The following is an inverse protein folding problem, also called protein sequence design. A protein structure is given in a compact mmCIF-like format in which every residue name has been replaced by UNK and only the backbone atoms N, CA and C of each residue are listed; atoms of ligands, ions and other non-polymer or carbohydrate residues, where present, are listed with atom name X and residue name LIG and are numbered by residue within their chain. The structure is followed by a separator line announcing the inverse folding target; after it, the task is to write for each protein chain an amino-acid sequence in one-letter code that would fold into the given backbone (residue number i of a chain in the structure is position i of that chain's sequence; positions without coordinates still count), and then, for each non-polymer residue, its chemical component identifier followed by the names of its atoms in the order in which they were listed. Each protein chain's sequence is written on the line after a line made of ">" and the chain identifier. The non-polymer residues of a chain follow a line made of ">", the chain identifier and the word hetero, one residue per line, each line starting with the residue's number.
data_IF_422822049307
#
_entry.id   IF_422822049307
#
_cell.length_a   1.000
_cell.length_b   1.000
_cell.length_c   1.000
_cell.angle_alpha   90.00
_cell.angle_beta   90.00
_cell.angle_gamma   90.00
#
_symmetry.space_group_name_H-M   'P 1'
#
loop_
_entity.id
_entity.type
_entity.pdbx_description
1 polymer ?
#
# COMPACT_ATOMS: atom_id res chain seq x y z
N UNK A 1 5.33 -18.87 2.40
CA UNK A 1 4.00 -19.06 1.59
C UNK A 1 3.38 -18.15 2.56
N UNK A 2 3.13 -16.83 2.30
CA UNK A 2 1.89 -16.37 2.54
C UNK A 2 0.88 -16.61 0.94
N UNK A 3 -0.07 -17.46 2.00
CA UNK A 3 -1.28 -18.14 0.75
C UNK A 3 -1.82 -16.81 0.95
N UNK A 4 -1.91 -16.03 -0.43
CA UNK A 4 -2.84 -15.10 -0.64
C UNK A 4 -4.05 -15.88 -1.06
N UNK A 5 -5.12 -15.46 -0.45
CA UNK A 5 -6.66 -15.83 -0.28
C UNK A 5 -7.60 -15.38 -1.32
N UNK A 6 -6.96 -15.61 -2.61
CA UNK A 6 -7.44 -15.78 -3.65
C UNK A 6 -8.80 -15.17 -3.98
N UNK A 7 -9.86 -14.35 -3.48
CA UNK A 7 -11.28 -14.75 -3.71
C UNK A 7 -12.01 -15.12 -4.81
N UNK A 8 -12.95 -15.91 -5.10
CA UNK A 8 -13.51 -16.73 -6.38
C UNK A 8 -13.66 -15.13 -7.14
N UNK A 9 -13.84 -14.15 -6.91
CA UNK A 9 -14.46 -13.15 -7.93
C UNK A 9 -12.51 -13.08 -9.03
N UNK A 10 -11.79 -13.05 -8.20
CA UNK A 10 -10.64 -13.09 -9.16
C UNK A 10 -10.58 -14.10 -10.08
N UNK A 11 -11.39 -15.55 -9.66
CA UNK A 11 -10.66 -16.95 -10.80
C UNK A 11 -11.05 -16.34 -11.97
N UNK A 12 -12.76 -15.60 -11.98
CA UNK A 12 -13.41 -15.38 -12.52
C UNK A 12 -12.29 -14.35 -13.60
N UNK A 13 -12.29 -12.85 -13.40
CA UNK A 13 -11.14 -12.25 -13.61
C UNK A 13 -9.96 -12.37 -14.48
N UNK A 14 -9.13 -13.75 -13.69
CA UNK A 14 -8.29 -14.43 -13.88
C UNK A 14 -8.25 -15.02 -15.57
N UNK A 15 -9.51 -15.90 -15.47
CA UNK A 15 -10.33 -16.33 -16.91
C UNK A 15 -10.55 -15.58 -17.75
N UNK A 16 -11.15 -14.07 -17.37
CA UNK A 16 -11.84 -12.87 -18.41
C UNK A 16 -10.18 -12.68 -19.03
N UNK A 17 -9.08 -12.55 -18.29
CA UNK A 17 -7.82 -12.20 -18.55
C UNK A 17 -7.25 -13.02 -19.18
N UNK A 18 -7.47 -14.60 -19.25
CA UNK A 18 -6.55 -15.20 -20.20
C UNK A 18 -7.43 -15.46 -21.22
N UNK A 19 -8.70 -14.62 -21.57
CA UNK A 19 -9.65 -14.68 -22.56
C UNK A 19 -9.37 -13.62 -23.46
N UNK A 20 -9.39 -12.30 -22.90
CA UNK A 20 -9.18 -10.83 -23.21
C UNK A 20 -8.22 -10.05 -22.47
N UNK A 21 -6.91 -10.12 -22.35
CA UNK A 21 -6.00 -10.00 -21.58
C UNK A 21 -5.86 -8.27 -21.48
N UNK A 22 -6.40 -7.36 -22.24
CA UNK A 22 -6.34 -5.82 -22.57
C UNK A 22 -7.74 -5.56 -21.93
N UNK A 23 -8.65 -6.51 -22.16
CA UNK A 23 -10.41 -5.69 -21.57
C UNK A 23 -10.15 -6.30 -20.03
N UNK A 24 -10.10 -7.04 -19.57
CA UNK A 24 -9.26 -7.61 -18.51
C UNK A 24 -8.55 -6.31 -17.57
N UNK A 25 -7.50 -5.96 -18.36
CA UNK A 25 -6.63 -4.84 -17.51
C UNK A 25 -7.24 -3.42 -17.94
N UNK A 26 -7.96 -3.22 -18.48
CA UNK A 26 -8.74 -1.54 -18.32
C UNK A 26 -9.74 -1.81 -17.44
N UNK A 27 -10.71 -3.31 -17.53
CA UNK A 27 -11.64 -3.09 -15.96
C UNK A 27 -11.25 -3.04 -14.94
N UNK A 28 -10.06 -3.57 -14.53
CA UNK A 28 -8.78 -3.48 -13.24
C UNK A 28 -8.42 -1.93 -12.89
N UNK A 29 -8.12 -1.22 -14.31
CA UNK A 29 -8.41 -0.12 -13.72
C UNK A 29 -9.11 0.77 -13.69
N UNK A 30 -10.19 0.67 -13.98
CA UNK A 30 -11.64 1.85 -13.83
C UNK A 30 -11.71 1.17 -12.63
N UNK A 31 -12.04 -0.29 -11.90
CA UNK A 31 -12.77 -0.87 -11.05
C UNK A 31 -11.51 -0.06 -9.78
N UNK A 32 -10.19 -0.08 -10.07
CA UNK A 32 -9.00 0.55 -9.01
C UNK A 32 -9.37 1.96 -8.71
N UNK A 33 -9.58 2.52 -9.57
CA UNK A 33 -9.83 4.05 -9.63
C UNK A 33 -11.72 4.01 -8.68
N UNK A 34 -12.52 3.43 -8.95
CA UNK A 34 -13.66 3.40 -7.99
C UNK A 34 -13.55 2.86 -6.55
N UNK A 35 -12.44 1.93 -6.45
CA UNK A 35 -12.24 1.74 -5.33
C UNK A 35 -11.26 2.75 -4.47
N UNK A 36 -10.51 3.76 -5.25
CA UNK A 36 -9.77 4.65 -4.74
C UNK A 36 -10.87 6.20 -3.98
N UNK A 37 -11.68 5.78 -5.09
CA UNK A 37 -12.91 7.22 -4.20
C UNK A 37 -13.56 6.80 -3.32
N UNK A 38 -14.24 5.39 -3.37
CA UNK A 38 -14.56 4.67 -2.38
C UNK A 38 -14.07 4.72 -1.48
N UNK A 39 -12.60 4.58 -1.01
CA UNK A 39 -12.07 4.52 0.33
C UNK A 39 -12.21 5.81 0.82
N UNK A 40 -11.62 6.89 -0.04
CA UNK A 40 -11.30 7.92 0.22
C UNK A 40 -12.80 8.33 0.75
N UNK A 41 -14.16 8.20 0.56
CA UNK A 41 -15.20 8.56 1.28
C UNK A 41 -15.36 8.38 2.14
N UNK A 42 -14.84 5.99 2.44
CA UNK A 42 -14.94 6.01 3.73
C UNK A 42 -14.31 6.47 4.60
N UNK A 43 -13.02 6.71 4.58
CA UNK A 43 -11.90 7.12 5.41
C UNK A 43 -12.64 8.64 5.53
N UNK A 44 -13.06 9.85 5.05
CA UNK A 44 -13.44 10.78 5.17
C UNK A 44 -14.66 11.20 6.12
N UNK A 45 -15.27 9.94 5.62
CA UNK A 45 -16.59 9.86 6.24
C UNK A 45 -16.39 9.30 7.71
N UNK A 46 -15.46 8.55 8.07
CA UNK A 46 -15.48 8.10 9.43
C UNK A 46 -15.07 9.42 10.46
N UNK A 47 -13.42 9.80 9.60
CA UNK A 47 -12.75 11.01 10.37
C UNK A 47 -13.39 12.36 10.79
N UNK A 48 -14.87 12.28 9.95
CA UNK A 48 -15.41 13.36 10.36
C UNK A 48 -16.62 13.35 11.32
N UNK A 49 -16.85 12.07 11.09
CA UNK A 49 -17.64 11.46 12.41
C UNK A 49 -17.26 11.40 13.79
N UNK A 50 -16.05 10.87 13.95
CA UNK A 50 -14.70 10.81 14.85
C UNK A 50 -14.63 12.28 15.59
N UNK A 51 -14.45 13.59 14.34
CA UNK A 51 -14.02 14.62 14.92
C UNK A 51 -15.62 15.51 15.76
N UNK A 52 -16.89 15.28 15.15
CA UNK A 52 -18.26 15.51 15.69
C UNK A 52 -18.36 14.99 16.92
N UNK A 53 -18.33 14.12 17.38
CA UNK A 53 -18.29 13.48 18.57
C UNK A 53 -16.98 13.59 19.59
N UNK A 54 -16.28 13.36 19.21
CA UNK A 54 -15.06 13.10 20.24
C UNK A 54 -14.53 14.65 20.31
N UNK A 55 -14.80 15.47 19.36
CA UNK A 55 -14.39 16.43 19.18
C UNK A 55 -12.77 16.56 19.17
N UNK A 56 -11.83 17.92 18.77
CA UNK A 56 -10.73 18.58 18.71
C UNK A 56 -10.23 18.72 20.39
N UNK A 57 -9.68 17.25 21.43
CA UNK A 57 -9.30 17.71 22.41
C UNK A 57 -7.54 17.09 22.05
N UNK A 58 -6.97 16.98 22.94
CA UNK A 58 -5.67 16.36 23.11
C UNK A 58 -5.95 14.71 23.80
N UNK A 59 -6.35 14.79 24.74
CA UNK A 59 -7.45 13.37 25.44
C UNK A 59 -7.96 12.93 23.93
N UNK A 60 -8.84 13.37 23.18
CA UNK A 60 -9.46 12.84 22.14
C UNK A 60 -8.81 12.43 21.26
N UNK A 61 -7.55 13.18 20.82
CA UNK A 61 -6.14 12.24 20.36
C UNK A 61 -5.69 11.02 20.94
N UNK A 62 -5.29 11.31 22.51
CA UNK A 62 -5.14 10.26 23.11
C UNK A 62 -5.26 8.94 23.07
N UNK A 63 -7.07 9.11 23.20
CA UNK A 63 -7.96 8.23 23.24
C UNK A 63 -7.94 7.63 22.02
N UNK A 64 -8.02 7.95 20.63
CA UNK A 64 -7.88 7.59 19.36
C UNK A 64 -6.82 6.96 18.81
N UNK A 65 -5.29 7.56 19.47
CA UNK A 65 -4.30 6.32 18.95
C UNK A 65 -4.35 5.54 20.12
N UNK A 66 -4.60 5.51 21.17
CA UNK A 66 -4.50 4.33 22.32
C UNK A 66 -5.19 3.28 22.00
N UNK A 67 -6.65 3.25 21.73
CA UNK A 67 -8.08 2.64 21.15
C UNK A 67 -7.88 1.89 20.04
N UNK A 68 -7.15 2.55 19.17
CA UNK A 68 -6.72 2.04 17.19
C UNK A 68 -5.64 0.86 17.63
N UNK A 69 -4.44 1.44 18.22
CA UNK A 69 -3.61 0.47 18.59
C UNK A 69 -3.58 -0.76 19.43
N UNK A 70 -4.40 -0.44 20.64
CA UNK A 70 -4.72 -1.51 21.74
C UNK A 70 -5.81 -2.45 20.29
N UNK A 71 -6.77 -2.25 19.75
CA UNK A 71 -7.61 -3.08 19.06
C UNK A 71 -7.25 -3.61 17.96
N UNK A 72 -5.93 -3.01 17.52
CA UNK A 72 -4.91 -4.20 16.27
C UNK A 72 -3.99 -4.79 16.56
N UNK A 73 -3.21 -4.53 17.74
CA UNK A 73 -3.07 -5.46 18.68
C UNK A 73 -3.66 -6.87 18.74
N UNK A 74 -5.26 -6.48 19.37
CA UNK A 74 -5.63 -7.54 20.47
C UNK A 74 -6.66 -8.48 18.95
N UNK A 75 -6.65 -7.74 17.92
CA UNK A 75 -7.05 -8.77 16.62
C UNK A 75 -5.55 -9.42 16.39
N UNK A 76 -4.43 -8.75 16.26
CA UNK A 76 -3.32 -9.61 15.66
C UNK A 76 -3.12 -9.01 14.10
N UNK A 77 -3.78 -7.46 14.07
CA UNK A 77 -3.33 -6.97 12.47
C UNK A 77 -2.50 -5.58 12.70
N UNK A 78 -1.90 -5.59 13.37
CA UNK A 78 -0.71 -4.77 13.44
C UNK A 78 -0.16 -3.51 12.53
N UNK A 79 0.12 -4.90 11.68
CA UNK A 79 0.96 -4.52 10.09
C UNK A 79 0.33 -3.44 9.62
N UNK A 80 -1.17 -3.67 9.36
CA UNK A 80 -1.93 -2.88 8.92
C UNK A 80 -1.62 -1.17 9.46
N UNK A 81 -1.05 -1.16 10.67
CA UNK A 81 -0.59 0.47 10.80
C UNK A 81 0.26 1.19 9.69
N UNK A 82 0.99 0.41 9.13
CA UNK A 82 2.05 0.75 8.34
C UNK A 82 1.65 0.40 6.95
N UNK A 83 0.60 -0.30 6.58
CA UNK A 83 -0.22 -0.52 5.25
C UNK A 83 -0.02 0.86 3.82
N UNK A 84 0.85 1.85 4.27
CA UNK A 84 0.26 2.77 3.28
C UNK A 84 1.97 3.75 2.59
N UNK A 85 1.73 4.08 1.68
CA UNK A 85 3.06 5.29 1.57
C UNK A 85 3.39 6.19 2.66
N UNK A 86 4.87 6.19 2.69
CA UNK A 86 6.06 5.92 2.47
C UNK A 86 6.47 4.22 2.14
N UNK A 87 6.23 3.52 3.55
CA UNK A 87 6.12 2.36 3.80
C UNK A 87 5.79 0.79 3.08
N UNK A 88 4.75 1.35 1.71
CA UNK A 88 4.79 0.46 0.92
C UNK A 88 4.61 0.86 0.00
N UNK A 89 4.98 0.25 -1.34
CA UNK A 89 5.29 0.58 -2.59
C UNK A 89 6.01 -0.77 -3.37
N UNK A 90 4.38 -0.80 -4.27
CA UNK A 90 4.62 -2.19 -5.11
C UNK A 90 3.91 -2.28 -6.83
N UNK A 91 4.33 -2.74 -7.43
CA UNK A 91 4.13 -3.01 -8.72
C UNK A 91 2.76 -3.37 -8.57
N UNK A 92 1.61 -3.28 -9.12
CA UNK A 92 0.60 -4.23 -9.68
C UNK A 92 0.77 -5.37 -10.46
N UNK A 93 -0.03 -6.38 -10.38
CA UNK A 93 0.15 -7.73 -10.80
C UNK A 93 -1.63 -8.07 -10.89
N UNK A 94 -1.77 -8.48 -12.24
CA UNK A 94 -3.23 -8.85 -12.45
C UNK A 94 -3.78 -9.90 -11.29
N UNK A 95 -3.46 -10.44 -10.53
CA UNK A 95 -3.12 -11.71 -9.78
C UNK A 95 -3.15 -11.15 -8.30
N UNK A 96 -2.71 -9.88 -8.33
CA UNK A 96 -2.60 -9.52 -6.42
C UNK A 96 -3.40 -8.46 -7.09
N UNK A 97 -4.31 -7.52 -8.19
CA UNK A 97 -4.96 -6.34 -7.60
C UNK A 97 -5.93 -6.74 -6.95
N UNK A 98 -6.56 -8.06 -6.66
CA UNK A 98 -7.72 -8.12 -6.12
C UNK A 98 -7.50 -9.32 -4.67
N UNK A 99 -6.12 -9.27 -4.48
CA UNK A 99 -6.25 -10.41 -3.53
C UNK A 99 -6.06 -10.05 -2.08
N UNK A 100 -6.79 -9.97 -1.41
CA UNK A 100 -6.61 -9.14 -0.19
C UNK A 100 -6.11 -10.66 0.59
N UNK A 101 -5.36 -9.98 1.98
CA UNK A 101 -4.41 -10.78 2.51
C UNK A 101 -5.87 -10.64 3.66
N UNK A 102 -5.98 -12.16 4.37
CA UNK A 102 -7.18 -12.47 5.57
C UNK A 102 -6.74 -12.46 6.24
N UNK A 103 -7.49 -12.59 7.93
CA UNK A 103 -6.31 -12.57 9.02
C UNK A 103 -7.06 -14.44 9.60
N UNK A 104 -8.48 -14.57 8.80
CA UNK A 104 -8.87 -16.43 9.45
C UNK A 104 -8.36 -17.16 8.46
N UNK A 105 -7.31 -16.78 7.87
CA UNK A 105 -6.25 -17.62 7.33
C UNK A 105 -7.33 -19.36 6.27
N UNK A 106 -8.18 -18.48 5.89
CA UNK A 106 -9.51 -19.45 5.56
C UNK A 106 -8.20 -19.69 3.82
N UNK A 107 -7.57 -21.32 4.42
CA UNK A 107 -8.00 -21.94 2.72
C UNK A 107 -8.63 -21.66 1.62
N UNK A 108 -8.87 -21.54 0.80
CA UNK A 108 -9.96 -21.52 -0.42
C UNK A 108 -10.86 -22.93 -1.02
N UNK A 109 -11.56 -22.94 0.18
CA UNK A 109 -12.18 -24.07 0.71
C UNK A 109 -14.09 -23.85 0.68
N UNK A 110 -14.20 -22.74 -0.40
CA UNK A 110 -15.58 -22.90 -0.64
C UNK A 110 -16.59 -22.19 -0.14
N UNK A 111 -16.15 -21.62 1.10
CA UNK A 111 -17.08 -21.25 2.25
C UNK A 111 -17.20 -19.44 2.41
N UNK A 112 -17.92 -18.93 0.70
CA UNK A 112 -18.33 -17.62 0.29
C UNK A 112 -18.87 -16.97 2.11
N UNK A 113 -19.01 -17.31 3.07
CA UNK A 113 -19.51 -16.98 4.41
C UNK A 113 -18.28 -16.06 4.68
N UNK A 114 -17.41 -17.59 5.42
CA UNK A 114 -15.58 -16.95 5.48
C UNK A 114 -15.23 -15.50 5.14
N UNK A 115 -15.39 -15.47 3.49
CA UNK A 115 -14.59 -14.45 2.96
C UNK A 115 -15.54 -13.48 3.32
N UNK A 116 -16.65 -13.47 3.10
CA UNK A 116 -17.39 -12.36 3.69
C UNK A 116 -17.45 -11.64 5.14
N UNK A 117 -16.75 -12.64 6.23
CA UNK A 117 -16.57 -12.38 7.45
C UNK A 117 -15.28 -11.54 7.67
N UNK A 118 -14.37 -12.38 6.85
CA UNK A 118 -12.90 -12.11 6.39
C UNK A 118 -13.31 -10.13 6.29
N UNK A 119 -13.99 -9.46 5.23
CA UNK A 119 -14.30 -8.18 4.50
C UNK A 119 -15.10 -7.54 5.31
N UNK A 120 -15.90 -7.96 6.28
CA UNK A 120 -16.99 -7.69 7.60
C UNK A 120 -15.60 -6.87 8.34
N UNK A 121 -14.77 -8.14 9.06
CA UNK A 121 -13.86 -7.31 9.88
C UNK A 121 -12.63 -6.89 9.36
N UNK A 122 -12.34 -6.25 8.02
CA UNK A 122 -11.38 -5.80 7.46
C UNK A 122 -12.10 -4.12 7.46
N UNK A 123 -13.76 -3.90 7.02
CA UNK A 123 -14.47 -2.70 7.04
C UNK A 123 -14.83 -1.85 8.15
N UNK A 124 -14.99 -3.22 9.00
CA UNK A 124 -15.76 -2.37 10.11
C UNK A 124 -14.73 -2.40 11.85
N UNK A 125 -13.77 -3.57 11.72
CA UNK A 125 -12.33 -3.58 12.58
C UNK A 125 -11.14 -3.09 12.66
N UNK A 126 -10.74 -3.36 10.91
CA UNK A 126 -9.42 -2.85 11.00
C UNK A 126 -8.79 -1.86 10.64
N UNK A 127 -9.85 -1.08 9.60
CA UNK A 127 -9.88 0.03 8.89
C UNK A 127 -10.38 1.21 9.43
N UNK A 128 -11.23 1.15 10.87
CA UNK A 128 -11.23 1.78 11.70
C UNK A 128 -10.40 2.07 12.91
N UNK A 129 -9.81 1.24 12.79
CA UNK A 129 -8.46 1.17 14.04
C UNK A 129 -7.39 1.92 13.25
N UNK A 130 -7.02 1.79 12.10
CA UNK A 130 -5.97 2.46 11.47
C UNK A 130 -6.78 3.81 11.88
N UNK A 131 -7.93 4.14 10.64
CA UNK A 131 -8.21 5.65 10.85
C UNK A 131 -8.17 6.42 12.63
N UNK A 132 -8.99 5.66 13.30
CA UNK A 132 -8.49 6.47 14.95
C UNK A 132 -6.61 6.66 15.15
N UNK A 133 -6.13 5.56 14.85
CA UNK A 133 -4.29 5.76 15.02
C UNK A 133 -4.17 7.19 13.95
N UNK A 134 -4.24 7.03 12.58
CA UNK A 134 -3.96 8.63 11.74
C UNK A 134 -4.65 9.64 12.70
N UNK A 135 -5.88 9.65 12.62
CA UNK A 135 -6.24 10.96 13.59
C UNK A 135 -5.90 11.40 14.84
N UNK A 136 -5.41 10.42 15.71
CA UNK A 136 -4.94 10.72 16.96
C UNK A 136 -3.41 11.34 16.83
N UNK A 137 -2.89 10.92 15.86
CA UNK A 137 -1.17 11.37 15.61
C UNK A 137 -1.43 12.50 14.64
N UNK A 138 -2.27 12.57 13.66
CA UNK A 138 -2.77 14.00 13.18
C UNK A 138 -3.38 15.26 13.88
N UNK A 139 -4.41 14.81 14.46
CA UNK A 139 -4.94 15.88 15.82
C UNK A 139 -3.77 16.26 16.34
N UNK A 140 -3.15 15.92 17.45
CA UNK A 140 -2.24 16.24 18.66
C UNK A 140 -1.30 16.88 17.46
N UNK A 141 -0.61 17.04 16.18
CA UNK A 141 0.15 17.80 15.44
C UNK A 141 -0.26 18.92 15.33
N UNK A 142 -1.86 18.99 15.14
CA UNK A 142 -2.31 20.26 14.70
C UNK A 142 -2.57 21.20 15.76
N UNK A 143 -2.11 20.69 16.90
CA UNK A 143 -1.83 21.57 18.47
C UNK A 143 -0.76 22.05 18.88
N UNK A 144 0.45 21.08 18.12
CA UNK A 144 1.82 21.35 18.79
C UNK A 144 2.94 21.72 18.06
N UNK A 145 2.22 21.88 16.48
CA UNK A 145 3.67 21.91 15.44
C UNK A 145 3.13 23.26 14.73
N UNK A 146 3.88 24.19 15.64
CA UNK A 146 3.42 25.75 14.84
C UNK A 146 1.87 26.27 14.09
N UNK A 147 0.79 26.15 15.58
CA UNK A 147 -0.58 26.62 14.89
C UNK A 147 -0.41 27.41 14.40
N UNK A 148 -0.15 28.30 14.21
CA UNK A 148 -0.15 29.88 13.88
C UNK A 148 0.69 30.26 12.76
N UNK A 149 1.27 29.33 12.07
CA UNK A 149 2.13 29.31 10.87
C UNK A 149 1.93 28.10 10.56
N UNK A 150 0.57 28.32 9.01
CA UNK A 150 0.20 26.82 8.66
C UNK A 150 1.42 26.58 7.54
N UNK A 151 2.25 27.85 6.84
CA UNK A 151 3.20 27.31 5.84
C UNK A 151 4.26 26.97 6.51
N UNK A 152 4.83 27.29 7.77
CA UNK A 152 6.13 26.86 8.59
C UNK A 152 5.69 25.48 8.83
N UNK A 153 4.32 25.06 9.61
CA UNK A 153 3.84 23.65 9.87
C UNK A 153 3.77 22.85 8.75
N UNK A 154 3.37 22.98 7.61
CA UNK A 154 3.73 22.21 6.47
C UNK A 154 4.71 22.10 6.26
N UNK A 155 5.82 22.89 6.25
CA UNK A 155 7.24 22.46 5.67
C UNK A 155 7.59 21.76 6.81
N UNK A 156 7.68 21.97 8.22
CA UNK A 156 8.57 21.07 9.05
C UNK A 156 7.82 19.63 8.82
N UNK A 157 6.39 19.52 9.03
CA UNK A 157 6.04 18.22 8.90
C UNK A 157 6.58 17.72 7.90
N UNK A 158 6.49 17.95 6.19
CA UNK A 158 7.07 17.32 5.12
C UNK A 158 8.51 16.95 5.71
N UNK A 159 9.04 17.76 6.50
CA UNK A 159 10.69 17.83 6.51
C UNK A 159 11.05 16.42 7.31
N UNK A 160 10.41 16.60 8.65
CA UNK A 160 10.47 15.62 9.22
C UNK A 160 9.95 14.30 9.05
N UNK A 161 8.79 14.50 8.63
CA UNK A 161 7.95 12.83 8.29
C UNK A 161 8.81 11.95 7.03
N UNK A 162 9.92 13.00 6.19
CA UNK A 162 10.51 12.56 5.14
C UNK A 162 12.06 12.25 5.63
N UNK A 163 12.41 12.87 7.00
CA UNK A 163 13.98 12.47 7.55
C UNK A 163 14.40 10.73 8.58
N UNK A 164 12.54 10.99 9.85
CA UNK A 164 12.77 10.16 9.98
C UNK A 164 12.15 8.96 9.16
N UNK A 165 11.65 9.01 8.05
CA UNK A 165 11.19 7.97 6.90
C UNK A 165 12.46 7.28 6.35
N UNK A 166 12.98 8.29 6.18
CA UNK A 166 14.70 7.62 5.49
C UNK A 166 15.70 7.40 6.74
N UNK A 167 15.72 7.90 8.25
CA UNK A 167 16.14 7.02 9.11
C UNK A 167 15.84 5.61 9.78
N UNK A 168 14.36 5.52 9.30
CA UNK A 168 13.80 4.12 9.48
C UNK A 168 14.21 3.04 8.42
N UNK A 169 14.07 3.81 7.38
CA UNK A 169 14.88 2.63 5.65
C UNK A 169 15.99 2.30 5.91
N UNK A 170 17.28 2.98 6.90
CA UNK A 170 18.72 3.02 6.62
C UNK A 170 18.57 2.36 8.29
N UNK A 171 17.76 2.13 8.97
CA UNK A 171 18.23 1.00 10.31
C UNK A 171 16.89 -0.47 10.23
N UNK A 172 16.67 -0.41 9.32
CA UNK A 172 15.65 -1.17 9.19
C UNK A 172 16.54 -3.10 9.39
N UNK A 173 17.11 -2.91 8.32
CA UNK A 173 18.14 -4.10 8.86
C UNK A 173 19.18 -4.79 9.99
N UNK A 174 19.50 -3.28 9.91
CA UNK A 174 19.95 -3.89 11.88
C UNK A 174 18.53 -3.71 12.81
N UNK A 175 17.85 -3.09 12.50
CA UNK A 175 16.82 -3.52 13.82
C UNK A 175 16.20 -4.94 13.57
N UNK A 176 15.81 -5.58 12.39
CA UNK A 176 15.34 -6.67 11.82
C UNK A 176 16.38 -8.25 12.43
N UNK A 177 18.03 -7.77 12.51
CA UNK A 177 18.65 -8.28 12.95
C UNK A 177 18.37 -8.72 14.55
N UNK A 178 18.86 -7.40 15.33
CA UNK A 178 18.64 -7.13 16.58
C UNK A 178 17.02 -7.89 17.50
N UNK A 179 16.49 -7.78 16.41
CA UNK A 179 14.59 -8.38 16.90
C UNK A 179 14.80 -9.60 16.77
N UNK A 180 15.41 -10.41 15.53
CA UNK A 180 15.60 -11.57 15.37
C UNK A 180 16.31 -12.37 16.69
N UNK A 181 17.42 -11.81 17.48
CA UNK A 181 18.04 -12.14 18.48
C UNK A 181 17.19 -12.28 19.89
N UNK A 182 15.63 -11.21 19.82
CA UNK A 182 15.13 -11.32 21.23
C UNK A 182 14.38 -12.53 21.45
N UNK A 183 14.05 -12.15 22.68
CA UNK A 183 12.63 -13.27 23.47
C UNK A 183 11.16 -12.95 22.86
N UNK A 184 10.11 -13.29 22.70
CA UNK A 184 8.98 -13.03 21.86
C UNK A 184 8.78 -11.95 22.41
N UNK A 185 8.44 -11.70 24.13
CA UNK A 185 7.23 -10.05 24.63
C UNK A 185 8.58 -9.13 24.18
N UNK A 186 9.77 -9.26 24.36
CA UNK A 186 10.88 -8.15 23.87
C UNK A 186 10.87 -7.66 22.34
N UNK A 187 11.15 -8.80 21.55
CA UNK A 187 10.44 -8.78 20.07
C UNK A 187 9.01 -7.95 19.78
N UNK A 188 8.03 -8.38 20.37
CA UNK A 188 6.79 -7.84 20.29
C UNK A 188 6.92 -6.47 20.82
N UNK A 189 7.09 -6.07 21.68
CA UNK A 189 7.45 -4.79 22.31
C UNK A 189 8.30 -3.91 21.02
N UNK A 190 9.41 -3.93 20.64
CA UNK A 190 10.13 -3.64 19.47
C UNK A 190 9.69 -3.54 18.69
N UNK A 191 9.41 -4.64 17.71
CA UNK A 191 8.60 -4.30 16.52
C UNK A 191 7.30 -3.51 16.91
N UNK A 192 6.53 -3.57 17.99
CA UNK A 192 5.33 -2.37 18.18
C UNK A 192 6.06 -1.09 18.08
N UNK A 193 6.79 -1.10 18.74
CA UNK A 193 7.38 0.73 18.74
C UNK A 193 7.97 1.13 17.47
N UNK A 194 8.76 0.10 16.70
CA UNK A 194 8.99 0.40 15.45
C UNK A 194 8.22 0.65 14.58
N UNK A 195 7.27 -0.58 14.49
CA UNK A 195 5.75 0.16 13.61
C UNK A 195 5.41 1.96 14.07
N UNK A 196 4.90 1.86 15.27
CA UNK A 196 4.53 3.31 15.74
C UNK A 196 5.54 4.53 15.26
N UNK A 197 6.75 4.06 15.05
CA UNK A 197 7.49 5.07 14.77
C UNK A 197 7.30 5.18 13.08
N UNK A 198 7.29 4.41 12.12
CA UNK A 198 6.83 4.43 10.94
C UNK A 198 5.48 4.87 10.63
N UNK A 199 4.18 4.48 11.56
CA UNK A 199 3.29 5.44 11.27
C UNK A 199 3.09 6.84 11.72
N UNK A 200 3.97 7.25 13.36
CA UNK A 200 3.93 8.48 12.99
C UNK A 200 4.69 9.30 12.21
N UNK A 201 5.69 8.46 11.58
CA UNK A 201 6.36 9.43 10.35
C UNK A 201 5.72 9.20 9.36
N UNK A 202 5.11 8.49 8.73
CA UNK A 202 4.01 8.83 7.82
C UNK A 202 3.13 9.64 7.88
N UNK A 203 2.18 9.64 9.10
CA UNK A 203 1.16 10.63 9.35
C UNK A 203 1.65 12.38 9.11
N UNK A 204 2.90 12.00 9.72
CA UNK A 204 3.54 13.68 9.41
C UNK A 204 3.86 14.20 8.41
N UNK A 205 4.07 12.96 7.78
CA UNK A 205 4.65 13.63 6.34
C UNK A 205 3.45 13.87 5.45
N UNK A 206 2.69 12.86 5.46
CA UNK A 206 0.90 13.58 4.56
C UNK A 206 0.26 14.48 5.25
N UNK A 207 0.41 14.79 6.48
CA UNK A 207 -0.04 16.21 7.24
C UNK A 207 0.35 17.50 6.42
N UNK A 208 1.78 17.09 6.61
CA UNK A 208 2.29 18.33 5.35
C UNK A 208 1.89 18.51 4.18
N UNK A 209 1.94 17.35 3.68
CA UNK A 209 1.33 17.41 1.95
C UNK A 209 -0.13 18.19 2.11
N UNK A 210 -0.93 17.26 2.83
CA UNK A 210 -2.15 17.78 3.38
C UNK A 210 -2.28 19.12 3.37
N UNK A 211 -1.69 20.16 4.28
CA UNK A 211 -1.71 21.44 4.79
C UNK A 211 -1.16 22.16 3.50
N UNK A 212 -0.33 21.80 2.26
CA UNK A 212 0.11 22.30 1.23
C UNK A 212 -1.37 22.14 0.20
N UNK A 213 -1.87 20.92 0.44
CA UNK A 213 -2.83 20.85 -0.88
C UNK A 213 -4.35 21.67 -0.19
N UNK A 214 -4.37 21.99 1.15
CA UNK A 214 -5.47 23.02 1.40
C UNK A 214 -4.99 24.35 1.35
N UNK A 215 -3.59 24.87 1.30
CA UNK A 215 -3.22 26.66 0.83
C UNK A 215 -3.31 26.54 -0.52
N UNK A 216 -3.22 25.31 -1.48
CA UNK A 216 -3.31 25.74 -2.73
C UNK A 216 -4.45 25.60 -3.35
N UNK A 217 -5.20 24.79 -2.82
CA UNK A 217 -6.81 24.12 -3.77
C UNK A 217 -7.72 24.34 -2.58
N UNK A 218 -8.50 25.66 -2.73
CA UNK A 218 -9.98 26.61 -2.02
C UNK A 218 -11.00 25.53 -2.84
N UNK A 219 -10.80 25.63 -3.65
CA UNK A 219 -12.27 25.08 -4.76
C UNK A 219 -12.12 23.35 -4.50
N UNK A 220 -13.50 23.62 -4.14
CA UNK A 220 -14.35 21.39 -4.42
C UNK A 220 -13.76 20.96 -5.62
N UNK A 221 -13.97 22.04 -6.92
CA UNK A 221 -13.78 21.25 -8.67
C UNK A 221 -12.14 20.79 -8.31
N UNK A 222 -11.54 21.32 -7.76
CA UNK A 222 -9.55 21.04 -7.78
C UNK A 222 -9.65 20.00 -6.92
N UNK A 223 -10.27 20.13 -5.92
CA UNK A 223 -9.54 18.65 -5.09
C UNK A 223 -10.36 17.51 -6.06
N UNK A 224 -11.38 17.48 -6.30
CA UNK A 224 -11.60 16.49 -7.23
C UNK A 224 -11.01 15.91 -8.50
N UNK A 225 -10.72 17.66 -9.45
CA UNK A 225 -9.30 17.02 -10.23
C UNK A 225 -8.03 16.56 -10.23
N UNK A 226 -7.46 17.02 -8.77
CA UNK A 226 -6.81 16.40 -8.12
C UNK A 226 -6.40 14.74 -7.51
N UNK A 227 -7.07 14.31 -6.94
CA UNK A 227 -7.88 12.98 -7.09
C UNK A 227 -7.89 12.04 -8.02
N UNK A 228 -9.01 12.66 -8.70
CA UNK A 228 -8.62 12.01 -10.34
C UNK A 228 -7.79 11.74 -10.90
N UNK A 229 -6.37 13.19 -11.36
CA UNK A 229 -5.01 13.12 -11.99
C UNK A 229 -4.65 12.14 -10.70
N UNK A 230 -4.18 11.98 -9.59
CA UNK A 230 -3.68 11.05 -8.75
C UNK A 230 -3.74 9.81 -9.07
N UNK A 231 -4.83 9.65 -9.24
CA UNK A 231 -5.54 8.28 -9.63
C UNK A 231 -5.33 7.57 -10.76
N UNK A 232 -5.55 8.59 -11.67
CA UNK A 232 -4.95 8.12 -13.48
C UNK A 232 -3.37 8.21 -13.07
N UNK A 233 -2.87 8.79 -12.74
CA UNK A 233 -1.40 9.23 -12.26
C UNK A 233 -0.70 7.65 -11.83
N UNK A 234 -1.40 6.94 -11.07
CA UNK A 234 -1.03 5.63 -10.20
C UNK A 234 -1.44 4.79 -10.80
N UNK A 235 -2.60 5.00 -11.73
CA UNK A 235 -2.75 3.43 -12.46
C UNK A 235 -1.69 3.91 -13.92
N UNK A 236 -1.05 4.76 -14.65
CA UNK A 236 -0.29 5.15 -15.65
C UNK A 236 1.44 3.90 -14.78
N UNK A 237 1.62 4.88 -13.19
CA UNK A 237 2.19 3.81 -12.88
C UNK A 237 2.20 2.56 -12.65
N UNK A 238 1.13 1.89 -12.65
CA UNK A 238 0.88 0.81 -12.65
C UNK A 238 0.71 0.25 -10.69
N UNK A 239 0.32 1.52 -9.79
CA UNK A 239 0.32 1.67 -8.65
C UNK A 239 -1.01 1.89 -7.99
N UNK A 240 -2.09 1.09 -8.70
CA UNK A 240 -3.32 1.59 -8.20
C UNK A 240 -3.72 0.76 -6.88
N UNK A 241 -3.02 -0.38 -6.62
CA UNK A 241 -3.42 -1.31 -5.57
C UNK A 241 -2.71 -0.38 -4.16
N UNK A 242 -1.77 0.70 -4.44
CA UNK A 242 -1.39 1.06 -3.00
C UNK A 242 -2.67 2.01 -2.49
N UNK A 243 -3.50 2.27 -3.40
CA UNK A 243 -4.48 3.14 -2.54
C UNK A 243 -5.52 2.05 -1.80
N UNK A 244 -5.69 0.89 -2.27
CA UNK A 244 -6.52 0.30 -1.73
C UNK A 244 -5.77 -0.90 -1.08
N UNK A 245 -6.12 -0.70 0.60
CA UNK A 245 -5.48 -1.41 1.64
C UNK A 245 -6.54 -2.35 2.03
N UNK A 246 -6.09 -3.22 0.70
CA UNK A 246 -7.19 -4.98 0.73
C UNK A 246 -6.89 -5.47 1.92
N UNK A 247 -7.81 -5.81 3.20
CA UNK A 247 -7.61 -6.90 3.92
C UNK A 247 -7.22 -6.58 5.33
N UNK A 248 -7.04 -7.40 6.25
CA UNK A 248 -6.52 -7.95 7.25
C UNK A 248 -5.26 -8.39 7.39
N UNK A 249 -4.11 -7.30 7.22
CA UNK A 249 -2.83 -8.04 7.21
C UNK A 249 -2.33 -9.01 8.38
N UNK A 250 -2.60 -9.95 8.80
CA UNK A 250 -2.54 -10.75 9.89
C UNK A 250 -0.99 -10.84 10.74
N UNK A 251 -0.56 -10.31 11.71
CA UNK A 251 0.83 -10.56 12.49
C UNK A 251 1.53 -11.96 12.11
N UNK A 252 2.29 -12.26 11.79
CA UNK A 252 2.85 -13.37 11.92
C UNK A 252 2.84 -13.70 13.53
N UNK A 253 2.74 -15.42 13.61
CA UNK A 253 2.89 -16.12 15.20
C UNK A 253 4.02 -15.70 15.24
N UNK A 254 3.99 -15.20 17.01
CA UNK A 254 5.17 -14.94 17.80
C UNK A 254 6.28 -15.95 18.02
N UNK A 255 6.36 -17.09 17.65
CA UNK A 255 7.01 -18.25 17.49
C UNK A 255 7.68 -18.11 16.37
N UNK A 256 7.19 -17.96 15.35
CA UNK A 256 8.34 -18.00 13.92
C UNK A 256 9.06 -16.61 13.71
N UNK A 257 10.32 -16.82 13.33
CA UNK A 257 11.04 -16.03 13.12
C UNK A 257 10.53 -14.98 11.25
N UNK A 258 9.58 -14.83 11.73
CA UNK A 258 9.27 -13.92 9.99
C UNK A 258 9.79 -12.45 10.40
N UNK A 259 10.21 -12.06 9.63
CA UNK A 259 10.78 -10.28 9.91
C UNK A 259 9.19 -10.06 9.19
N UNK A 260 9.08 -8.72 9.69
CA UNK A 260 8.41 -7.80 10.75
C UNK A 260 8.69 -6.36 10.51
N UNK A 261 10.49 -6.33 10.65
CA UNK A 261 10.90 -4.83 10.53
C UNK A 261 11.45 -4.00 9.08
N UNK A 262 11.40 -5.29 8.13
CA UNK A 262 11.32 -4.55 6.68
C UNK A 262 10.26 -4.28 6.33
N UNK A 263 10.50 -2.91 5.64
CA UNK A 263 9.14 -2.84 4.50
C UNK A 263 8.94 -3.38 2.97
N UNK A 264 7.94 -3.43 2.65
CA UNK A 264 7.95 -3.48 1.65
C UNK A 264 7.77 -2.76 0.38
N UNK A 265 9.16 -2.23 -0.15
CA UNK A 265 9.23 -1.06 -1.18
C UNK A 265 10.02 -2.12 -2.33
N UNK A 266 9.38 -2.83 -3.08
CA UNK A 266 9.80 -3.78 -4.25
C UNK A 266 9.53 -3.00 -5.73
N UNK A 267 8.74 -1.87 -5.76
CA UNK A 267 8.26 -1.63 -6.88
C UNK A 267 9.57 -1.34 -8.16
N UNK A 268 10.76 -0.58 -8.34
CA UNK A 268 11.65 -0.76 -9.22
C UNK A 268 12.35 -1.83 -9.22
N UNK A 269 12.42 -3.34 -7.80
CA UNK A 269 12.80 -4.57 -8.36
C UNK A 269 12.60 -5.32 -8.84
N UNK A 270 10.95 -5.19 -8.86
CA UNK A 270 9.85 -6.03 -9.13
C UNK A 270 9.82 -5.43 -10.91
N UNK A 271 9.80 -4.32 -11.39
CA UNK A 271 9.62 -3.68 -12.44
C UNK A 271 11.15 -4.09 -13.71
N UNK A 272 12.21 -4.49 -12.55
CA UNK A 272 13.25 -4.74 -13.47
C UNK A 272 13.29 -6.31 -13.57
N UNK A 273 12.73 -6.84 -12.59
CA UNK A 273 13.04 -8.22 -12.47
C UNK A 273 11.28 -9.11 -14.23
N UNK A 274 10.52 -8.12 -14.27
CA UNK A 274 9.67 -8.27 -15.22
C UNK A 274 10.16 -8.09 -16.43
N UNK A 275 10.96 -7.35 -16.74
CA UNK A 275 11.49 -6.66 -17.74
C UNK A 275 12.52 -7.93 -18.19
N UNK A 276 13.53 -8.64 -17.61
CA UNK A 276 14.37 -9.27 -17.58
C UNK A 276 13.74 -11.07 -18.23
N UNK A 277 12.79 -11.02 -17.36
CA UNK A 277 11.90 -12.48 -17.68
C UNK A 277 11.07 -11.67 -18.97
N UNK A 278 10.62 -10.82 -19.07
CA UNK A 278 9.80 -10.57 -20.76
C UNK A 278 10.87 -10.88 -22.22
N UNK A 279 12.52 -9.77 -21.79
CA UNK A 279 13.18 -9.95 -23.01
C UNK A 279 13.57 -11.37 -23.33
N UNK A 280 13.44 -12.34 -22.10
CA UNK A 280 13.91 -13.67 -21.92
C UNK A 280 13.14 -14.38 -22.90
N UNK A 281 11.77 -14.31 -22.88
CA UNK A 281 10.64 -14.94 -23.33
C UNK A 281 10.67 -14.34 -24.33
N UNK A 282 10.75 -13.30 -25.06
CA UNK A 282 11.09 -12.90 -26.20
C UNK A 282 12.13 -13.55 -27.30
N UNK A 283 13.40 -13.48 -26.83
CA UNK A 283 14.89 -14.53 -27.27
C UNK A 283 13.86 -16.00 -27.36
N UNK A 284 13.60 -16.57 -26.49
CA UNK A 284 13.27 -17.89 -26.65
C UNK A 284 11.94 -17.84 -28.00
N UNK A 285 11.05 -16.92 -28.20
CA UNK A 285 10.09 -16.82 -28.61
C UNK A 285 10.35 -16.71 -29.95
N UNK A 286 11.55 -16.00 -30.17
CA UNK A 286 12.37 -15.36 -31.93
C UNK A 286 12.91 -16.55 -32.43
N UNK A 287 13.74 -17.80 -31.25
CA UNK A 287 14.51 -18.77 -31.30
C UNK A 287 13.36 -20.08 -31.67
N UNK A 288 12.37 -20.19 -30.91
CA UNK A 288 11.26 -21.23 -31.69
C UNK A 288 10.47 -20.72 -33.14
N UNK A 289 10.41 -19.68 -33.26
CA UNK A 289 9.43 -19.67 -34.72
C UNK A 289 9.94 -17.70 -35.66
N UNK A 290 11.07 -17.85 -36.05
CA UNK A 290 11.84 -17.13 -36.77
C UNK A 290 10.52 -16.36 -37.92
N UNK A 291 10.04 -15.37 -37.64
CA UNK A 291 9.05 -14.39 -38.63
C UNK A 291 7.54 -14.33 -37.99
N UNK A 292 6.97 -15.02 -37.38
CA UNK A 292 5.74 -14.11 -36.53
C UNK A 292 5.69 -12.95 -36.13
N UNK A 293 4.79 -12.10 -36.47
CA UNK A 293 4.62 -10.95 -35.72
C UNK A 293 3.57 -10.91 -34.96
N UNK A 294 3.75 -10.76 -33.39
CA UNK A 294 2.90 -10.85 -32.63
C UNK A 294 1.77 -9.98 -32.91
N UNK A 295 0.55 -10.18 -32.84
CA UNK A 295 -0.84 -9.47 -33.24
C UNK A 295 -1.00 -9.57 -31.78
N UNK A 296 -0.71 -7.85 -31.63
CA UNK A 296 -0.83 -6.93 -30.64
C UNK A 296 -2.26 -6.33 -31.13
N UNK A 297 -3.24 -6.50 -30.32
CA UNK A 297 -4.92 -6.08 -30.60
C UNK A 297 -4.34 -4.38 -30.75
N UNK A 298 -5.23 -3.59 -31.73
CA UNK A 298 -5.00 -2.05 -31.02
C UNK A 298 -5.26 -1.14 -30.34
N UNK A 299 -5.99 -1.96 -29.58
CA UNK A 299 -6.44 -1.54 -27.56
C UNK A 299 -4.94 -2.05 -26.62
N UNK A 300 -4.43 -2.70 -27.08
CA UNK A 300 -3.07 -3.24 -25.87
C UNK A 300 -1.73 -2.20 -26.61
N UNK A 301 -1.53 -1.44 -27.95
CA UNK A 301 -0.45 -0.90 -28.85
C UNK A 301 -0.01 0.44 -27.61
N UNK A 302 -1.20 1.31 -27.18
CA UNK A 302 -0.90 2.21 -26.56
C UNK A 302 -0.60 2.15 -25.00
N UNK A 303 -1.25 1.28 -24.50
CA UNK A 303 -1.31 0.69 -23.27
C UNK A 303 0.06 -0.26 -23.20
N UNK A 304 0.78 -0.76 -23.52
CA UNK A 304 1.61 -1.55 -23.93
C UNK A 304 2.66 -0.54 -24.09
N UNK A 305 2.75 0.06 -24.73
CA UNK A 305 3.35 2.05 -25.03
C UNK A 305 3.59 2.63 -24.10
N UNK A 306 2.80 2.93 -23.03
CA UNK A 306 2.69 3.06 -21.90
C UNK A 306 3.65 2.45 -20.44
N UNK A 307 3.25 1.15 -20.36
CA UNK A 307 4.03 0.44 -19.74
C UNK A 307 5.48 0.37 -19.96
N UNK A 308 5.52 -0.06 -21.19
CA UNK A 308 7.07 0.46 -22.02
C UNK A 308 7.70 1.44 -21.95
N UNK A 309 7.04 2.76 -21.74
CA UNK A 309 7.58 4.11 -21.92
C UNK A 309 7.85 4.48 -20.76
N UNK A 310 7.30 3.75 -19.49
CA UNK A 310 7.52 4.24 -18.27
C UNK A 310 8.60 3.26 -18.11
N UNK A 311 9.13 1.84 -18.29
CA UNK A 311 9.74 1.36 -18.39
C UNK A 311 11.19 1.38 -19.42
N UNK A 312 10.58 2.25 -20.55
CA UNK A 312 11.77 2.62 -21.21
C UNK A 312 12.89 4.04 -20.81
N UNK A 313 11.74 4.50 -19.68
CA UNK A 313 12.94 5.31 -19.12
C UNK A 313 13.64 5.46 -17.89
N UNK A 314 13.00 4.05 -17.50
CA UNK A 314 14.02 3.45 -16.26
C UNK A 314 14.55 2.57 -16.02
N UNK A 315 14.67 1.46 -17.37
CA UNK A 315 14.92 0.68 -18.30
C UNK A 315 17.00 1.01 -17.65
N UNK A 316 17.35 2.22 -18.70
CA UNK A 316 18.55 2.46 -18.97
C UNK A 316 19.52 2.74 -17.63
N UNK A 317 18.69 3.18 -16.48
CA UNK A 317 19.25 3.69 -15.30
C UNK A 317 19.53 2.23 -14.31
N UNK A 318 18.41 1.10 -14.60
CA UNK A 318 18.39 0.10 -13.92
C UNK A 318 19.36 -1.49 -14.54
N UNK A 319 19.80 -0.66 -15.98
CA UNK A 319 20.55 -2.00 -16.39
C UNK A 319 22.59 -1.63 -15.95
N UNK A 320 22.16 -0.25 -15.43
CA UNK A 320 23.71 0.15 -15.05
C UNK A 320 23.68 0.02 -13.58
N UNK A 321 22.72 0.42 -12.94
CA UNK A 321 22.80 -0.37 -11.27
C UNK A 321 22.53 -2.08 -11.05
N UNK A 322 22.72 -2.74 -12.27
CA UNK A 322 23.21 -4.23 -11.95
C UNK A 322 22.35 -4.57 -11.01
N UNK A 323 20.85 -5.00 -10.72
CA UNK A 323 20.31 -5.06 -9.44
C UNK A 323 20.31 -6.19 -9.20
N UNK A 324 20.46 -7.17 -8.10
CA UNK A 324 20.87 -8.62 -8.00
C UNK A 324 19.47 -8.55 -8.18
N UNK A 325 18.97 -10.07 -9.14
CA UNK A 325 17.58 -10.35 -8.96
C UNK A 325 17.22 -10.57 -7.96
N UNK A 326 16.25 -10.39 -7.77
CA UNK A 326 15.84 -10.89 -5.83
C UNK A 326 15.42 -12.85 -6.56
N UNK A 327 16.46 -13.59 -6.37
CA UNK A 327 16.08 -15.07 -5.25
C UNK A 327 14.43 -14.90 -5.87
N UNK A 328 14.26 -16.44 -6.55
CA UNK A 328 13.04 -16.57 -6.98
C UNK A 328 11.95 -16.96 -5.49
N UNK A 329 11.07 -16.35 -5.53
CA UNK A 329 10.26 -16.09 -4.10
C UNK A 329 10.02 -17.61 -3.85
N UNK A 330 10.02 -17.77 -2.67
CA UNK A 330 10.50 -19.40 -2.13
C UNK A 330 8.82 -20.00 -2.39
N UNK A 331 9.03 -20.86 -3.29
CA UNK A 331 7.88 -21.47 -4.61
C UNK A 331 6.55 -21.61 -3.65
#
# INVERSE_FOLDING_TARGET
>A
MLSLNVHIHCDSLIAISARCPDSAQLLQRLIGIVLIVTIVFQWDGLWCLLDYYLGHTQISCFYCWALGTVVLCLTGCRNNMVTGVPFMCRHDRAELLFAATTRFHAKSYGSRLWSFCDQLFSIFVVQPSVILIWRGLWNIQDYTLLPKDPVKSANISCLAGTLVTIVLYLLQDSVAEITLALRPCARFGVELVWQQLAVASSVTLWRGQWVWFALIFEELASMWFVTLAAGWILTILNMGGLSTQLGAVPDPPLDIRTDVIRFPIDYVAQIYKTHVQYTALIKQQQQQQPGQRLSTSPLSKPLLKTNRGTAKALYPLLDEIQLPLPDSLPS
#
